data_IF_399378953733
#
_entry.id   IF_399378953733
#
_cell.length_a   1.000
_cell.length_b   1.000
_cell.length_c   1.000
_cell.angle_alpha   90.00
_cell.angle_beta   90.00
_cell.angle_gamma   90.00
#
_symmetry.space_group_name_H-M   'P 1'
#
loop_
_entity.id
_entity.type
_entity.pdbx_description
1 polymer ?
#
# COMPACT_ATOMS: atom_id res chain seq x y z
N UNK A 1 8.05 13.05 69.35
CA UNK A 1 8.91 11.65 68.56
C UNK A 1 8.04 11.09 68.00
N UNK A 2 8.03 10.36 66.55
CA UNK A 2 7.18 9.51 66.01
C UNK A 2 6.26 8.97 65.76
N UNK A 3 5.09 9.51 65.25
CA UNK A 3 5.55 8.36 63.55
C UNK A 3 4.18 8.87 62.75
N UNK A 4 4.62 9.43 61.50
CA UNK A 4 3.67 9.52 60.38
C UNK A 4 4.12 9.17 58.53
N UNK A 5 4.67 8.33 58.65
CA UNK A 5 5.49 8.75 56.67
C UNK A 5 4.28 7.92 56.14
N UNK A 6 3.49 8.55 55.60
CA UNK A 6 2.10 7.93 54.39
C UNK A 6 2.85 7.93 53.05
N UNK A 7 2.37 6.92 52.56
CA UNK A 7 2.19 6.41 51.23
C UNK A 7 3.52 6.90 50.68
N UNK A 8 4.17 5.78 49.95
CA UNK A 8 4.87 4.97 49.24
C UNK A 8 3.94 5.27 47.97
N UNK A 9 3.98 6.92 47.23
CA UNK A 9 3.36 7.12 45.59
C UNK A 9 4.00 5.51 45.08
N UNK A 10 2.77 4.57 44.51
CA UNK A 10 2.60 3.70 43.44
C UNK A 10 2.73 4.94 41.88
N UNK A 11 4.03 4.44 41.39
CA UNK A 11 4.72 4.94 40.17
C UNK A 11 4.11 4.20 39.15
N UNK A 12 2.78 4.48 38.75
CA UNK A 12 1.92 3.96 37.64
C UNK A 12 2.91 4.34 36.29
N UNK A 13 3.34 3.54 35.67
CA UNK A 13 4.09 3.86 34.19
C UNK A 13 2.56 3.41 32.94
N UNK A 14 2.19 4.50 32.68
CA UNK A 14 1.30 4.44 31.66
C UNK A 14 2.67 3.77 30.23
N UNK A 15 2.24 2.60 29.84
CA UNK A 15 2.69 1.61 28.57
C UNK A 15 1.98 2.94 27.64
N UNK A 16 2.61 3.37 26.97
CA UNK A 16 2.22 4.40 25.46
C UNK A 16 1.91 3.16 24.82
N UNK A 17 0.74 2.22 24.11
CA UNK A 17 0.44 1.59 23.12
C UNK A 17 0.49 2.36 21.94
N UNK A 18 1.27 2.13 20.99
CA UNK A 18 2.17 2.73 19.23
C UNK A 18 1.24 2.33 18.87
N UNK A 19 0.13 3.10 18.40
CA UNK A 19 -0.82 2.98 17.26
C UNK A 19 -0.54 2.70 16.00
N UNK A 20 -0.22 1.82 15.03
CA UNK A 20 0.46 2.23 14.11
C UNK A 20 -0.81 2.58 12.96
N UNK A 21 -0.73 4.33 12.43
CA UNK A 21 -1.66 4.44 11.80
C UNK A 21 -1.31 4.30 10.23
N UNK A 22 -2.03 3.24 10.04
CA UNK A 22 -1.79 2.63 9.04
C UNK A 22 -2.12 3.46 7.95
N UNK A 23 -1.53 4.35 6.56
CA UNK A 23 -1.59 5.14 5.97
C UNK A 23 -2.22 4.64 5.08
N UNK A 24 -3.62 5.47 4.79
CA UNK A 24 -4.56 5.40 3.32
C UNK A 24 -4.24 3.91 2.60
N UNK A 25 -4.58 2.55 2.11
CA UNK A 25 -4.14 1.71 0.95
C UNK A 25 -4.96 2.60 -0.35
N UNK A 26 -3.67 2.39 -0.87
CA UNK A 26 -4.06 2.59 -2.77
C UNK A 26 -4.49 1.59 -3.10
N UNK A 27 -5.90 2.48 -3.61
CA UNK A 27 -6.46 1.03 -4.89
C UNK A 27 -6.27 1.21 -6.00
N UNK A 28 -5.49 0.02 -6.12
CA UNK A 28 -4.82 -0.65 -7.44
C UNK A 28 -6.35 -0.56 -8.40
N UNK A 29 -7.28 -0.86 -8.03
CA UNK A 29 -8.32 -1.14 -9.54
C UNK A 29 -8.51 0.19 -9.74
N UNK A 30 -8.53 1.56 -8.94
CA UNK A 30 -8.84 2.87 -8.97
C UNK A 30 -8.05 3.25 -9.86
N UNK A 31 -6.62 2.82 -10.07
CA UNK A 31 -4.89 3.71 -10.31
C UNK A 31 -5.18 2.90 -11.39
N UNK A 32 -5.64 1.97 -12.11
CA UNK A 32 -5.65 0.68 -13.45
C UNK A 32 -6.73 1.77 -14.12
N UNK A 33 -7.48 2.18 -13.85
CA UNK A 33 -8.60 2.59 -14.23
C UNK A 33 -8.49 4.15 -14.53
N UNK A 34 -7.78 5.30 -13.45
CA UNK A 34 -7.04 6.64 -13.87
C UNK A 34 -5.95 7.01 -14.52
N UNK A 35 -4.80 5.64 -14.41
CA UNK A 35 -3.51 6.01 -14.94
C UNK A 35 -3.26 5.56 -16.54
N UNK A 36 -3.71 4.11 -16.34
CA UNK A 36 -3.31 3.52 -17.54
C UNK A 36 -4.85 3.50 -18.88
N UNK A 37 -5.76 4.55 -18.72
CA UNK A 37 -6.47 4.71 -19.74
C UNK A 37 -5.87 5.85 -20.47
N UNK A 38 -5.35 6.98 -20.24
CA UNK A 38 -5.16 8.09 -20.96
C UNK A 38 -4.28 7.91 -22.50
N UNK A 39 -4.26 6.14 -23.02
CA UNK A 39 -3.07 5.94 -24.10
C UNK A 39 -3.77 5.01 -24.69
N UNK A 40 -4.59 4.28 -23.93
CA UNK A 40 -5.31 3.17 -25.03
C UNK A 40 -6.48 2.32 -23.46
N UNK A 41 -7.36 1.38 -23.93
CA UNK A 41 -8.26 0.86 -23.17
C UNK A 41 -7.78 0.35 -21.95
N UNK A 42 -8.20 0.28 -20.61
CA UNK A 42 -6.85 -0.29 -19.35
C UNK A 42 -7.53 -2.04 -19.70
N UNK A 43 -8.75 -2.37 -19.89
CA UNK A 43 -9.52 -3.58 -20.29
C UNK A 43 -8.02 -4.87 -20.77
N UNK A 44 -7.32 -3.96 -21.65
CA UNK A 44 -6.47 -5.05 -22.24
C UNK A 44 -5.16 -5.89 -20.79
N UNK A 45 -5.32 -4.57 -20.28
CA UNK A 45 -4.95 -5.49 -18.48
C UNK A 45 -5.82 -6.65 -18.37
N UNK A 46 -6.58 -6.30 -17.70
CA UNK A 46 -8.11 -7.39 -17.60
C UNK A 46 -7.83 -8.76 -18.27
N UNK A 47 -7.31 -8.85 -19.45
CA UNK A 47 -7.28 -9.42 -20.58
C UNK A 47 -6.32 -10.97 -19.69
N UNK A 48 -5.00 -10.49 -19.45
CA UNK A 48 -4.06 -10.93 -19.10
C UNK A 48 -3.93 -11.85 -17.55
N UNK A 49 -3.45 -13.13 -17.61
CA UNK A 49 -3.08 -13.49 -16.14
C UNK A 49 -0.89 -13.58 -16.09
N UNK A 50 -0.93 -13.09 -15.39
CA UNK A 50 0.89 -12.87 -15.04
C UNK A 50 0.91 -12.52 -13.81
N UNK A 51 2.34 -13.39 -13.31
CA UNK A 51 2.58 -13.37 -11.89
C UNK A 51 3.46 -11.98 -12.02
N UNK A 52 3.60 -12.27 -10.81
CA UNK A 52 3.75 -10.71 -9.99
C UNK A 52 5.11 -9.98 -10.77
N UNK A 53 6.21 -10.76 -10.91
CA UNK A 53 7.02 -9.97 -11.52
C UNK A 53 6.75 -9.57 -13.23
N UNK A 54 6.40 -10.46 -14.21
CA UNK A 54 5.61 -10.35 -15.13
C UNK A 54 4.81 -9.17 -15.17
N UNK A 55 3.78 -8.90 -14.32
CA UNK A 55 2.76 -7.77 -13.79
C UNK A 55 4.42 -6.92 -14.11
N UNK A 56 5.31 -6.36 -13.23
CA UNK A 56 5.94 -5.19 -12.98
C UNK A 56 6.71 -4.90 -14.14
N UNK A 57 7.03 -5.75 -15.00
CA UNK A 57 8.05 -6.02 -16.05
C UNK A 57 6.53 -4.91 -17.03
N UNK A 58 5.61 -5.56 -17.44
CA UNK A 58 4.51 -5.01 -17.88
C UNK A 58 4.33 -3.43 -17.63
N UNK A 59 4.19 -3.05 -16.41
CA UNK A 59 3.89 -2.17 -15.99
C UNK A 59 4.96 -0.95 -15.87
N UNK A 60 6.59 -1.21 -15.69
CA UNK A 60 7.78 -0.62 -16.04
C UNK A 60 7.64 -0.46 -17.84
N UNK A 61 7.01 -1.50 -18.57
CA UNK A 61 7.03 -1.02 -19.89
C UNK A 61 5.98 0.16 -20.22
N UNK A 62 4.80 0.23 -19.40
CA UNK A 62 3.93 1.41 -19.77
C UNK A 62 4.60 2.56 -19.54
N UNK A 63 5.40 2.74 -17.96
CA UNK A 63 6.11 3.85 -17.59
C UNK A 63 6.89 4.13 -18.16
N UNK A 64 8.00 3.34 -19.04
CA UNK A 64 8.66 3.87 -20.41
C UNK A 64 8.04 4.55 -21.25
N UNK A 65 6.75 4.11 -21.56
CA UNK A 65 5.81 4.63 -22.80
C UNK A 65 5.16 5.88 -22.38
N UNK A 66 5.53 6.44 -21.23
CA UNK A 66 5.02 7.78 -20.96
C UNK A 66 3.85 7.10 -19.65
N UNK A 67 3.50 6.38 -19.30
CA UNK A 67 2.09 6.54 -17.87
C UNK A 67 3.27 6.72 -16.53
N UNK A 68 2.41 7.63 -15.90
CA UNK A 68 2.54 8.36 -14.75
C UNK A 68 2.07 7.71 -13.68
N UNK A 69 3.23 7.67 -13.08
CA UNK A 69 2.95 6.38 -11.94
C UNK A 69 3.78 6.93 -10.49
N UNK A 70 3.75 7.52 -9.34
CA UNK A 70 4.33 6.97 -8.57
C UNK A 70 5.01 5.95 -7.62
N UNK A 71 6.60 5.77 -7.23
CA UNK A 71 6.75 4.16 -6.50
C UNK A 71 5.98 3.72 -6.09
N UNK A 72 4.83 4.27 -5.34
CA UNK A 72 4.23 3.68 -4.11
C UNK A 72 2.48 3.35 -5.40
N UNK A 73 2.01 4.01 -5.72
CA UNK A 73 0.95 3.79 -7.00
C UNK A 73 1.25 2.77 -7.97
N UNK A 74 2.78 2.36 -8.47
CA UNK A 74 3.34 1.11 -9.67
C UNK A 74 3.20 -0.01 -8.26
N UNK A 75 3.48 0.25 -7.31
CA UNK A 75 3.51 -0.95 -6.05
C UNK A 75 2.01 -1.51 -6.04
N UNK A 76 1.51 -0.58 -5.68
CA UNK A 76 -0.30 -0.77 -5.58
C UNK A 76 -0.81 -1.68 -6.86
N UNK A 77 -0.46 -0.85 -7.54
CA UNK A 77 -1.06 -1.46 -9.04
C UNK A 77 -1.04 -3.12 -9.15
N UNK A 78 1.06 -2.98 -9.18
CA UNK A 78 1.46 -4.73 -9.48
C UNK A 78 0.83 -5.44 -8.73
N UNK A 79 0.33 -5.15 -7.22
CA UNK A 79 0.12 -6.37 -6.20
C UNK A 79 -1.09 -6.25 -6.45
N UNK A 80 -2.25 -5.36 -7.04
CA UNK A 80 -3.46 -5.30 -7.26
C UNK A 80 -3.54 -6.64 -8.93
N UNK A 81 -2.82 -6.09 -9.65
CA UNK A 81 -2.81 -7.00 -10.72
C UNK A 81 -2.51 -8.22 -11.05
N UNK A 82 -1.52 -8.72 -10.26
CA UNK A 82 -1.04 -10.10 -9.42
C UNK A 82 -2.06 -10.74 -8.65
N UNK A 83 -2.69 -9.99 -7.66
CA UNK A 83 -3.98 -9.98 -7.00
C UNK A 83 -4.76 -11.15 -7.78
N UNK A 84 -5.33 -10.31 -8.47
CA UNK A 84 -6.64 -10.67 -9.13
C UNK A 84 -6.38 -11.16 -10.73
N UNK A 85 -5.48 -11.12 -11.46
CA UNK A 85 -4.80 -11.46 -12.86
C UNK A 85 -3.83 -12.38 -12.66
N UNK A 86 -3.84 -13.52 -12.25
CA UNK A 86 -2.80 -14.79 -11.97
C UNK A 86 -3.05 -16.28 -12.57
N UNK A 87 -1.91 -16.24 -13.12
CA UNK A 87 -2.40 -17.46 -14.16
C UNK A 87 -3.17 -18.53 -13.38
#
# INVERSE_FOLDING_TARGET
>A
MKKSLIALSAISTLAFAASAIAAPAIDGAKLLDERCKSCHVSARAKMLKKNKAEWEALVNRMVTKGAKLSASEKTALVDHLAKNYKP
#
